data_IF_283400758775
#
_entry.id   IF_283400758775
#
_cell.length_a   1.000
_cell.length_b   1.000
_cell.length_c   1.000
_cell.angle_alpha   90.00
_cell.angle_beta   90.00
_cell.angle_gamma   90.00
#
_symmetry.space_group_name_H-M   'P 1'
#
loop_
_entity.id
_entity.type
_entity.pdbx_description
1 polymer ?
#
# COMPACT_ATOMS: atom_id res chain seq x y z
N UNK A 1 -7.80 35.16 -1.92
CA UNK A 1 -7.18 34.61 -0.73
C UNK A 1 -7.23 32.87 -1.82
N UNK A 2 -6.85 32.50 -1.64
CA UNK A 2 -6.47 30.81 -2.24
C UNK A 2 -7.09 29.88 -0.82
N UNK A 3 -8.66 29.53 -1.22
CA UNK A 3 -8.80 28.71 -0.41
C UNK A 3 -7.76 27.27 -0.13
N UNK A 4 -7.31 26.98 0.67
CA UNK A 4 -6.37 25.30 0.83
C UNK A 4 -7.61 24.42 1.25
N UNK A 5 -7.69 23.66 -0.13
CA UNK A 5 -8.58 22.72 0.36
C UNK A 5 -7.75 21.67 0.71
N UNK A 6 -8.47 21.26 1.90
CA UNK A 6 -7.90 20.21 2.87
C UNK A 6 -7.77 18.93 1.89
N UNK A 7 -6.45 18.39 2.23
CA UNK A 7 -6.56 16.86 1.68
C UNK A 7 -7.33 15.86 2.00
N UNK A 8 -7.75 15.23 1.51
CA UNK A 8 -8.27 13.65 2.53
C UNK A 8 -7.86 12.05 2.21
N UNK A 9 -7.45 11.73 2.81
CA UNK A 9 -6.73 10.21 2.23
C UNK A 9 -7.80 9.09 3.34
N UNK A 10 -7.55 7.72 2.40
CA UNK A 10 -7.98 6.64 2.94
C UNK A 10 -6.86 6.52 4.47
N UNK A 11 -7.75 6.15 6.04
CA UNK A 11 -6.97 5.35 6.67
C UNK A 11 -7.17 3.89 7.18
N UNK A 12 -6.40 3.10 7.69
CA UNK A 12 -7.12 1.65 8.03
C UNK A 12 -7.94 1.85 9.30
N UNK A 13 -9.06 1.17 9.51
CA UNK A 13 -9.54 0.92 10.89
C UNK A 13 -9.26 0.20 11.34
N UNK A 14 -9.07 0.49 12.80
CA UNK A 14 -8.37 -0.38 14.33
C UNK A 14 -7.43 -1.15 13.40
N UNK A 15 -6.45 -0.71 12.93
CA UNK A 15 -5.12 -0.62 12.40
C UNK A 15 -5.17 -2.07 11.41
N UNK A 16 -5.92 -2.56 10.82
CA UNK A 16 -6.43 -2.98 9.62
C UNK A 16 -7.13 -2.84 8.63
N UNK A 17 -6.75 -3.42 6.98
CA UNK A 17 -7.23 -2.53 5.87
C UNK A 17 -8.13 -3.24 5.63
N UNK A 18 -8.57 -4.47 5.86
CA UNK A 18 -10.15 -5.11 5.55
C UNK A 18 -11.24 -4.03 5.46
N UNK A 19 -11.18 -2.68 6.50
CA UNK A 19 -12.14 -1.37 6.11
C UNK A 19 -11.26 0.03 6.12
N UNK A 20 -11.70 0.98 5.12
CA UNK A 20 -10.91 2.43 5.36
C UNK A 20 -12.03 3.09 5.53
N UNK A 21 -11.50 4.00 6.26
CA UNK A 21 -11.82 5.38 7.05
C UNK A 21 -11.39 6.54 6.13
N UNK A 22 -12.37 7.21 5.97
CA UNK A 22 -11.41 8.88 5.41
C UNK A 22 -10.79 9.75 6.55
N UNK A 23 -10.00 10.34 6.08
CA UNK A 23 -8.98 11.22 7.44
C UNK A 23 -8.61 12.44 6.23
N UNK A 24 -9.18 13.39 7.04
CA UNK A 24 -9.00 14.85 6.53
C UNK A 24 -7.76 14.80 7.29
N UNK A 25 -6.86 15.40 6.13
CA UNK A 25 -5.03 15.59 6.76
C UNK A 25 -5.16 17.22 7.02
N UNK A 26 -4.35 17.42 8.20
CA UNK A 26 -4.13 18.67 8.41
C UNK A 26 -2.98 19.25 7.75
N UNK A 27 -3.24 20.71 6.97
CA UNK A 27 -2.43 21.49 6.61
C UNK A 27 -1.34 22.37 7.36
N UNK A 28 -0.29 22.23 7.43
CA UNK A 28 0.82 23.15 8.79
C UNK A 28 0.34 24.24 7.53
N UNK A 29 0.29 25.31 8.37
CA UNK A 29 0.41 26.72 7.28
C UNK A 29 2.04 27.01 7.15
N UNK A 30 2.79 26.98 5.61
CA UNK A 30 4.14 26.91 5.87
C UNK A 30 5.06 26.14 4.80
N UNK A 31 6.04 25.38 5.05
CA UNK A 31 6.83 24.76 4.50
C UNK A 31 6.61 23.42 4.27
N UNK A 32 5.50 22.80 4.85
CA UNK A 32 4.94 21.57 5.45
C UNK A 32 4.28 21.18 4.25
N UNK A 33 3.84 19.63 3.53
CA UNK A 33 2.92 19.20 2.34
C UNK A 33 2.32 17.84 3.18
N UNK A 34 0.86 17.89 2.99
CA UNK A 34 0.31 16.81 3.33
C UNK A 34 0.37 16.20 2.34
N UNK A 35 -0.04 14.94 2.68
CA UNK A 35 0.15 13.33 1.76
C UNK A 35 -0.47 12.51 2.18
N UNK A 36 -0.95 11.32 1.32
CA UNK A 36 -1.71 10.11 1.52
C UNK A 36 -0.25 9.17 1.94
N UNK A 37 0.15 8.53 2.76
CA UNK A 37 0.57 7.28 3.13
C UNK A 37 -0.17 5.87 2.40
N UNK A 38 0.57 4.86 1.99
CA UNK A 38 0.50 3.59 1.77
C UNK A 38 1.88 2.77 2.60
N UNK A 39 2.17 2.33 3.17
CA UNK A 39 3.50 1.65 3.54
C UNK A 39 3.15 0.12 3.95
N UNK A 40 3.53 -0.67 3.30
CA UNK A 40 3.38 -2.08 3.43
C UNK A 40 4.84 -2.55 3.88
N UNK A 41 4.87 -3.48 4.90
CA UNK A 41 6.27 -3.84 5.75
C UNK A 41 5.68 -5.47 6.40
N UNK A 42 6.42 -6.13 6.52
CA UNK A 42 6.59 -7.59 7.61
C UNK A 42 6.70 -6.74 8.74
N UNK A 43 5.90 -7.52 9.94
CA UNK A 43 6.08 -6.87 11.61
C UNK A 43 6.84 -8.26 11.90
N UNK A 44 7.26 -8.12 13.09
CA UNK A 44 8.11 -9.08 13.46
C UNK A 44 7.48 -10.96 13.74
N UNK A 45 6.40 -10.98 13.46
CA UNK A 45 5.67 -11.93 13.16
C UNK A 45 5.46 -12.86 11.55
N UNK A 46 6.47 -11.61 10.60
CA UNK A 46 7.13 -12.31 8.92
C UNK A 46 5.25 -11.95 8.75
N UNK A 47 4.54 -11.01 9.28
CA UNK A 47 3.39 -11.05 8.94
C UNK A 47 2.93 -9.74 7.78
N UNK A 48 2.48 -10.04 7.06
CA UNK A 48 2.28 -8.14 5.40
C UNK A 48 1.28 -7.56 6.88
N UNK A 49 1.71 -6.36 6.90
CA UNK A 49 0.88 -5.15 7.45
C UNK A 49 0.96 -4.29 6.29
N UNK A 50 -0.47 -3.65 5.86
CA UNK A 50 -0.47 -2.16 5.35
C UNK A 50 -1.31 -1.30 6.65
N UNK A 51 -0.70 -0.27 6.19
CA UNK A 51 -0.56 1.11 7.04
C UNK A 51 -1.24 1.97 5.95
N UNK A 52 -2.09 3.33 6.19
CA UNK A 52 -2.64 4.16 5.07
C UNK A 52 -3.10 5.19 6.29
N UNK A 53 -2.54 5.95 6.00
CA UNK A 53 -3.01 7.53 6.68
C UNK A 53 -2.06 8.86 6.19
N UNK A 54 -2.98 9.77 6.82
CA UNK A 54 -2.38 11.20 6.64
C UNK A 54 -1.22 11.62 6.82
N UNK A 55 0.01 11.84 6.39
CA UNK A 55 1.40 12.29 7.06
C UNK A 55 1.69 13.75 6.25
N UNK A 56 2.82 14.49 6.90
CA UNK A 56 3.57 16.01 6.68
C UNK A 56 4.87 15.70 6.87
N UNK A 57 5.23 16.72 5.61
CA UNK A 57 6.86 16.08 5.82
C UNK A 57 7.39 17.51 5.12
N UNK A 58 8.46 17.96 5.01
CA UNK A 58 8.72 19.30 4.19
C UNK A 58 8.85 19.10 2.94
N UNK A 59 8.37 20.54 2.41
CA UNK A 59 8.65 20.52 0.82
C UNK A 59 9.49 20.61 0.13
N UNK A 60 9.82 19.68 -0.80
CA UNK A 60 11.24 19.62 -1.70
C UNK A 60 11.50 18.06 -0.85
N UNK A 61 11.50 17.83 0.21
CA UNK A 61 11.70 16.00 0.75
C UNK A 61 10.65 14.96 0.19
N UNK A 62 11.72 13.93 0.16
CA UNK A 62 11.13 12.58 -0.06
C UNK A 62 10.28 12.22 1.27
N UNK A 63 9.20 11.54 1.37
CA UNK A 63 9.40 10.92 2.47
C UNK A 63 10.00 9.43 2.40
N UNK A 64 10.26 9.26 4.12
CA UNK A 64 10.58 7.94 4.00
C UNK A 64 10.32 7.24 5.68
N UNK A 65 9.47 6.11 4.86
CA UNK A 65 9.06 5.44 5.81
C UNK A 65 10.05 4.84 6.88
N UNK A 66 10.64 4.81 8.09
CA UNK A 66 11.17 3.54 9.01
C UNK A 66 10.75 3.89 10.23
N UNK A 67 10.44 2.02 10.44
CA UNK A 67 10.05 1.60 11.79
C UNK A 67 10.66 1.03 12.21
N UNK A 68 11.54 0.72 13.51
CA UNK A 68 12.13 -0.11 14.01
C UNK A 68 12.07 -1.23 13.74
N UNK A 69 12.69 -2.33 13.93
CA UNK A 69 12.13 -3.73 13.92
C UNK A 69 11.45 -4.39 12.76
N UNK A 70 11.23 -3.81 11.76
CA UNK A 70 10.05 -4.41 10.63
C UNK A 70 11.04 -4.40 9.42
N UNK A 71 10.55 -5.01 8.41
CA UNK A 71 10.91 -5.47 6.90
C UNK A 71 9.87 -4.67 6.30
N UNK A 72 10.77 -3.13 5.52
CA UNK A 72 10.04 -2.60 4.61
C UNK A 72 9.90 -3.25 3.44
N UNK A 73 8.49 -2.99 2.94
CA UNK A 73 8.20 -4.11 1.34
C UNK A 73 8.59 -2.48 0.59
N UNK A 74 7.08 -1.50 0.79
CA UNK A 74 6.66 -0.42 -0.07
C UNK A 74 6.59 0.91 0.69
N UNK A 75 7.02 1.94 0.29
CA UNK A 75 6.49 3.15 0.83
C UNK A 75 6.19 3.95 -0.02
N UNK A 76 4.64 4.87 -0.49
CA UNK A 76 4.68 5.69 -1.20
C UNK A 76 3.47 6.65 -0.74
N UNK A 77 3.49 7.42 -1.34
CA UNK A 77 3.15 8.74 -0.64
C UNK A 77 2.51 9.31 -2.30
N UNK A 78 0.95 10.36 -1.95
CA UNK A 78 0.90 10.69 -3.52
C UNK A 78 -0.58 12.26 -2.78
N UNK A 79 -0.57 13.32 -3.57
CA UNK A 79 -0.86 14.34 -3.27
C UNK A 79 -2.71 14.60 -3.38
N UNK A 80 -3.26 13.60 -4.22
CA UNK A 80 -4.74 14.13 -4.38
C UNK A 80 -5.45 13.30 -3.70
N UNK A 81 -7.08 13.86 -3.25
CA UNK A 81 -7.78 13.30 -2.46
C UNK A 81 -8.09 11.54 -2.51
N UNK A 82 -8.23 10.98 -1.85
CA UNK A 82 -8.13 9.30 -1.88
C UNK A 82 -7.43 8.55 -2.83
N UNK A 83 -6.73 9.38 -3.20
CA UNK A 83 -5.05 8.76 -3.76
C UNK A 83 -4.52 7.46 -3.67
N UNK A 84 -4.57 7.27 -1.89
CA UNK A 84 -4.31 5.91 -1.46
C UNK A 84 -5.17 4.68 -1.38
N UNK A 85 -6.74 5.02 -1.85
CA UNK A 85 -7.72 4.00 -2.04
C UNK A 85 -7.34 2.75 -3.36
N UNK A 86 -6.25 3.00 -3.56
CA UNK A 86 -5.86 1.55 -3.85
C UNK A 86 -5.68 0.34 -3.38
N UNK A 87 -6.52 -0.53 -3.27
CA UNK A 87 -6.95 -1.62 -2.47
C UNK A 87 -5.56 -2.33 -2.86
N UNK A 88 -5.65 -3.28 -1.63
CA UNK A 88 -4.72 -4.50 -1.09
C UNK A 88 -5.34 -5.45 -2.21
N UNK A 89 -5.17 -5.49 -3.56
CA UNK A 89 -5.25 -7.13 -4.26
C UNK A 89 -3.96 -7.89 -3.26
N UNK A 90 -4.82 -8.25 -2.51
CA UNK A 90 -4.63 -9.56 -2.18
C UNK A 90 -3.91 -10.87 -3.35
N UNK A 91 -3.02 -11.04 -3.77
CA UNK A 91 -2.20 -11.80 -4.97
C UNK A 91 -2.89 -13.18 -4.16
N UNK A 92 -4.06 -12.96 -5.23
CA UNK A 92 -5.03 -14.24 -5.20
C UNK A 92 -4.33 -15.47 -5.86
N UNK A 93 -3.81 -16.72 -5.54
CA UNK A 93 -2.95 -17.36 -5.44
C UNK A 93 -3.21 -18.19 -6.39
N UNK A 94 -2.18 -17.96 -7.56
CA UNK A 94 -2.40 -18.75 -8.66
C UNK A 94 -2.24 -20.17 -8.62
N UNK A 95 -2.39 -21.27 -7.27
CA UNK A 95 -2.06 -22.73 -7.22
C UNK A 95 -3.66 -23.04 -8.09
N UNK A 96 -2.67 -23.18 -9.57
CA UNK A 96 -3.50 -24.40 -10.47
C UNK A 96 -2.39 -25.17 -10.61
N UNK A 97 -2.86 -26.19 -9.45
CA UNK A 97 -1.66 -27.35 -9.44
C UNK A 97 -2.76 -27.90 -8.97
N UNK A 98 -3.08 -28.86 -11.45
CA UNK A 98 -3.97 -29.98 -11.26
C UNK A 98 -3.11 -30.63 -12.78
N UNK A 99 -2.12 -31.17 -12.34
CA UNK A 99 -1.81 -32.69 -12.70
C UNK A 99 -2.05 -33.75 -13.53
N UNK A 100 -0.92 -33.92 -14.07
CA UNK A 100 -0.50 -35.84 -15.11
C UNK A 100 -1.43 -35.81 -15.77
N UNK A 101 -1.74 -35.49 -16.85
CA UNK A 101 -1.62 -36.90 -18.22
C UNK A 101 -0.69 -36.42 -18.83
N UNK A 102 0.14 -37.43 -19.77
CA UNK A 102 0.68 -38.94 -19.63
C UNK A 102 1.88 -39.03 -20.47
N UNK A 103 2.74 -39.94 -20.57
CA UNK A 103 4.12 -40.12 -21.41
C UNK A 103 3.92 -41.52 -22.07
N UNK A 104 3.13 -40.92 -23.26
CA UNK A 104 2.77 -42.55 -23.90
C UNK A 104 3.55 -42.55 -25.44
N UNK A 105 4.84 -43.17 -25.71
CA UNK A 105 5.19 -43.93 -26.46
C UNK A 105 5.10 -43.10 -27.80
N UNK A 106 6.17 -43.12 -28.41
CA UNK A 106 6.95 -44.44 -29.80
C UNK A 106 5.66 -45.18 -30.46
N UNK A 107 6.24 -44.99 -31.65
CA UNK A 107 5.49 -45.43 -32.97
C UNK A 107 4.60 -44.61 -33.38
N UNK A 108 4.91 -44.56 -35.08
CA UNK A 108 5.09 -45.25 -36.03
C UNK A 108 5.33 -44.93 -37.55
N UNK A 109 6.65 -44.99 -37.61
CA UNK A 109 6.90 -45.58 -39.12
C UNK A 109 6.40 -44.68 -40.70
N UNK A 110 6.52 -43.59 -41.11
CA UNK A 110 6.35 -43.53 -42.62
C UNK A 110 7.66 -42.81 -43.00
#
# INVERSE_FOLDING_TARGET
>A
MAKCRALVCKKCKDFKCDSLENETCAVDVGSKQAACLTYVYKDANKTQVTEKRCISFDKGDTYECSKAQVEKISCTTCTEDFCNNSGWRSSASALFYISLLAPLLLLKVT
#
